data_IF_178270218057
#
_entry.id   IF_178270218057
#
_cell.length_a   1.000
_cell.length_b   1.000
_cell.length_c   1.000
_cell.angle_alpha   90.00
_cell.angle_beta   90.00
_cell.angle_gamma   90.00
#
_symmetry.space_group_name_H-M   'P 1'
#
loop_
_entity.id
_entity.type
_entity.pdbx_description
1 polymer ?
#
# COMPACT_ATOMS: atom_id res chain seq x y z
N UNK A 1 -8.25 -20.26 -9.51
CA UNK A 1 -9.01 -20.45 -8.12
C UNK A 1 -9.05 -19.81 -7.63
N UNK A 2 -10.43 -18.64 -7.37
CA UNK A 2 -10.57 -17.49 -6.78
C UNK A 2 -10.05 -17.29 -5.33
N UNK A 3 -9.41 -15.67 -5.36
CA UNK A 3 -8.76 -16.19 -3.96
C UNK A 3 -10.31 -15.57 -2.53
N UNK A 4 -9.79 -16.34 -1.75
CA UNK A 4 -10.65 -16.24 -0.31
C UNK A 4 -10.05 -15.40 0.60
N UNK A 5 -10.93 -14.47 0.87
CA UNK A 5 -10.80 -13.24 2.10
C UNK A 5 -11.19 -13.80 3.26
N UNK A 6 -10.31 -13.32 4.70
CA UNK A 6 -11.16 -13.36 5.95
C UNK A 6 -11.68 -12.05 6.10
N UNK A 7 -13.13 -12.67 6.86
CA UNK A 7 -13.97 -11.29 7.09
C UNK A 7 -13.55 -10.87 8.43
N UNK A 8 -13.33 -9.73 8.80
CA UNK A 8 -12.76 -9.02 9.80
C UNK A 8 -13.52 -8.08 11.02
N UNK A 9 -13.11 -8.16 11.78
CA UNK A 9 -13.89 -7.08 13.00
C UNK A 9 -13.01 -5.40 12.52
N UNK A 10 -13.51 -4.35 13.08
CA UNK A 10 -12.96 -3.01 13.12
C UNK A 10 -11.12 -3.26 13.37
N UNK A 11 -10.94 -4.09 14.15
CA UNK A 11 -9.50 -4.08 14.49
C UNK A 11 -8.16 -5.31 13.52
N UNK A 12 -9.43 -5.59 12.37
CA UNK A 12 -8.65 -6.85 11.70
C UNK A 12 -8.91 -8.32 12.14
N UNK A 13 -9.11 -8.79 13.38
CA UNK A 13 -9.15 -9.86 13.79
C UNK A 13 -10.11 -10.54 13.07
N UNK A 14 -9.41 -12.00 12.39
CA UNK A 14 -10.75 -12.81 11.72
C UNK A 14 -12.02 -13.15 12.45
N UNK A 15 -13.09 -13.24 11.90
CA UNK A 15 -14.36 -13.63 12.78
C UNK A 15 -14.54 -14.91 12.50
N UNK A 16 -13.53 -15.91 11.51
CA UNK A 16 -13.72 -17.41 11.47
C UNK A 16 -15.07 -17.66 10.14
N UNK A 17 -14.84 -16.53 9.23
CA UNK A 17 -15.74 -16.80 7.66
C UNK A 17 -14.94 -16.11 6.94
N UNK A 18 -14.54 -17.13 5.66
CA UNK A 18 -13.89 -16.72 4.19
C UNK A 18 -15.07 -16.59 3.35
N UNK A 19 -14.66 -15.39 2.64
CA UNK A 19 -15.52 -15.51 1.50
C UNK A 19 -14.77 -14.85 0.08
N UNK A 20 -15.09 -16.04 -1.05
CA UNK A 20 -14.66 -14.88 -2.34
C UNK A 20 -14.16 -13.50 -2.35
N UNK A 21 -13.04 -12.68 -2.92
CA UNK A 21 -12.79 -11.63 -3.48
C UNK A 21 -14.08 -10.85 -4.05
N UNK A 22 -14.87 -11.23 -4.99
CA UNK A 22 -15.78 -11.26 -5.52
C UNK A 22 -16.70 -10.58 -5.33
N UNK A 23 -17.00 -11.39 -4.21
CA UNK A 23 -18.27 -11.50 -2.84
C UNK A 23 -18.02 -10.58 -2.00
N UNK A 24 -16.88 -10.35 -1.20
CA UNK A 24 -16.39 -9.47 -0.78
C UNK A 24 -16.54 -7.81 -1.40
N UNK A 25 -16.16 -7.62 -1.83
CA UNK A 25 -16.05 -6.68 -3.52
C UNK A 25 -18.03 -5.80 -3.51
N UNK A 26 -18.55 -7.20 -4.07
CA UNK A 26 -19.67 -6.88 -4.52
C UNK A 26 -20.87 -6.20 -3.20
N UNK A 27 -20.80 -6.87 -1.95
CA UNK A 27 -21.17 -7.03 -0.56
C UNK A 27 -20.61 -5.40 0.13
N UNK A 28 -19.48 -5.18 -0.20
CA UNK A 28 -18.72 -4.23 1.01
C UNK A 28 -18.33 -5.02 2.22
N UNK A 29 -17.82 -6.38 2.22
CA UNK A 29 -17.65 -7.35 3.44
C UNK A 29 -16.18 -6.59 3.75
N UNK A 30 -16.11 -6.23 5.32
CA UNK A 30 -14.58 -5.69 5.68
C UNK A 30 -13.83 -7.06 5.53
N UNK A 31 -12.45 -6.65 4.89
CA UNK A 31 -11.61 -7.75 4.81
C UNK A 31 -9.94 -6.80 4.91
N UNK A 32 -9.23 -7.51 4.71
CA UNK A 32 -7.48 -6.89 5.27
C UNK A 32 -6.99 -6.85 3.99
N UNK A 33 -5.99 -5.58 4.14
CA UNK A 33 -5.26 -5.48 3.36
C UNK A 33 -3.38 -5.14 3.61
N UNK A 34 -2.51 -5.32 3.03
CA UNK A 34 -1.11 -4.79 3.63
C UNK A 34 -0.64 -3.62 2.51
N UNK A 35 -0.36 -2.47 3.03
CA UNK A 35 0.21 -1.60 2.22
C UNK A 35 1.54 -1.17 2.40
N UNK A 36 2.98 -1.35 1.45
CA UNK A 36 4.16 -1.14 1.75
C UNK A 36 4.29 0.53 0.85
N UNK A 37 4.78 1.49 1.70
CA UNK A 37 5.59 2.17 0.78
C UNK A 37 7.41 2.07 0.93
N UNK A 38 7.91 2.07 -0.13
CA UNK A 38 8.91 2.02 -0.22
C UNK A 38 9.43 3.76 -0.22
N UNK A 39 10.21 4.25 0.58
CA UNK A 39 10.91 4.87 0.82
C UNK A 39 12.39 5.36 0.75
N UNK A 40 13.10 6.44 0.22
CA UNK A 40 14.37 6.65 0.10
C UNK A 40 14.97 8.25 0.37
N UNK A 41 16.13 8.47 1.09
CA UNK A 41 16.60 10.19 0.84
C UNK A 41 17.84 9.98 -0.71
N UNK A 42 16.91 10.73 -1.38
CA UNK A 42 17.81 11.19 -2.38
C UNK A 42 18.17 12.27 -2.40
N UNK A 43 19.81 12.95 -2.21
CA UNK A 43 20.19 13.87 -2.14
C UNK A 43 19.50 15.02 -1.09
N UNK A 44 19.42 14.53 0.20
CA UNK A 44 18.40 15.27 1.07
C UNK A 44 16.96 15.25 1.36
N UNK A 45 16.17 14.70 0.04
CA UNK A 45 14.99 14.45 -0.41
C UNK A 45 14.51 13.56 0.08
N UNK A 46 13.30 13.35 0.79
CA UNK A 46 12.00 11.93 1.29
C UNK A 46 11.86 11.89 0.11
N UNK A 47 12.04 10.47 -0.19
CA UNK A 47 10.96 9.98 -1.80
C UNK A 47 10.35 9.09 -1.41
N UNK A 48 9.44 9.14 -1.84
CA UNK A 48 8.62 7.49 -1.72
C UNK A 48 7.98 6.82 -3.57
N UNK A 49 8.10 5.62 -3.47
CA UNK A 49 8.12 5.43 -4.58
C UNK A 49 6.42 4.94 -5.25
N UNK A 50 6.01 5.48 -6.07
CA UNK A 50 4.61 5.45 -6.34
C UNK A 50 4.45 4.30 -7.57
N UNK A 51 4.05 3.24 -7.44
CA UNK A 51 3.64 2.51 -8.68
C UNK A 51 2.26 3.04 -9.61
N UNK A 52 2.69 2.67 -10.47
CA UNK A 52 0.98 2.99 -11.70
C UNK A 52 0.66 1.70 -12.08
N UNK A 53 -0.57 1.50 -11.85
CA UNK A 53 -1.56 0.40 -12.32
C UNK A 53 -1.70 0.05 -13.49
N UNK A 54 -1.51 -0.61 -14.02
CA UNK A 54 -1.70 -1.39 -15.58
C UNK A 54 -3.22 -1.07 -15.82
N UNK A 55 -3.48 -0.31 -17.11
CA UNK A 55 -4.53 -0.05 -17.82
C UNK A 55 -5.73 -1.73 -17.69
N UNK A 56 -5.03 -2.85 -17.65
CA UNK A 56 -6.22 -3.72 -17.80
C UNK A 56 -6.63 -4.04 -16.11
N UNK A 57 -6.42 -3.57 -15.17
CA UNK A 57 -6.73 -3.36 -13.68
C UNK A 57 -8.36 -3.18 -13.66
N UNK A 58 -9.55 -4.02 -12.94
CA UNK A 58 -10.97 -4.11 -12.63
C UNK A 58 -10.88 -2.97 -11.93
N UNK A 59 -9.96 -2.48 -11.25
CA UNK A 59 -10.23 -1.07 -10.43
C UNK A 59 -9.10 -0.52 -10.51
N UNK A 60 -9.78 1.03 -10.67
CA UNK A 60 -8.18 2.93 -11.01
C UNK A 60 -7.49 2.15 -12.29
N UNK A 61 -7.69 1.74 -13.33
CA UNK A 61 -6.83 1.60 -14.12
C UNK A 61 -5.85 2.71 -14.59
N UNK A 62 -4.45 2.74 -14.79
CA UNK A 62 -3.71 3.49 -15.15
C UNK A 62 -3.29 4.94 -13.94
N UNK A 63 -3.95 4.32 -12.75
CA UNK A 63 -3.64 5.60 -11.62
C UNK A 63 -2.26 5.10 -11.14
N UNK A 64 -1.86 6.00 -10.58
CA UNK A 64 -0.94 5.86 -9.39
C UNK A 64 -0.71 5.40 -8.20
N UNK A 65 -0.85 4.41 -7.20
CA UNK A 65 -1.20 3.84 -6.07
C UNK A 65 0.07 3.43 -5.34
N UNK A 66 0.02 3.44 -3.68
CA UNK A 66 0.99 2.93 -3.09
C UNK A 66 2.36 2.37 -3.74
N UNK A 67 3.04 1.94 -2.77
CA UNK A 67 4.12 1.71 -3.79
C UNK A 67 4.20 -0.18 -4.13
N UNK A 68 3.27 -0.80 -3.32
CA UNK A 68 2.86 -2.24 -3.29
C UNK A 68 1.77 -2.32 -2.46
N UNK A 69 0.68 -3.51 -2.86
CA UNK A 69 -0.30 -2.90 -2.04
C UNK A 69 -1.39 -4.45 -2.46
N UNK A 70 -1.61 -5.13 -1.27
CA UNK A 70 -2.68 -6.26 -1.72
C UNK A 70 -3.70 -6.90 -0.53
N UNK A 71 -4.32 -7.51 -1.12
CA UNK A 71 -5.30 -8.45 -0.25
C UNK A 71 -4.56 -9.51 0.74
N UNK A 72 -5.05 -9.30 1.67
CA UNK A 72 -4.42 -10.86 2.54
C UNK A 72 -5.07 -12.21 2.45
N UNK A 73 -4.85 -13.33 1.75
CA UNK A 73 -5.26 -14.55 1.73
C UNK A 73 -6.16 -14.83 3.11
N UNK A 74 -7.35 -15.64 3.41
CA UNK A 74 -7.74 -16.42 4.34
C UNK A 74 -6.58 -17.22 4.83
N UNK A 75 -6.50 -17.17 6.35
CA UNK A 75 -5.62 -17.80 7.33
C UNK A 75 -4.12 -16.94 6.96
N UNK A 76 -3.70 -16.13 6.27
CA UNK A 76 -2.36 -15.02 6.05
C UNK A 76 -2.41 -13.88 7.43
N UNK A 77 -1.44 -13.62 7.46
CA UNK A 77 -0.94 -12.58 8.44
C UNK A 77 -0.44 -11.13 7.34
N UNK A 78 -0.66 -10.14 8.21
CA UNK A 78 -0.38 -8.58 7.73
C UNK A 78 1.01 -8.42 6.92
N UNK A 79 2.41 -9.34 7.67
CA UNK A 79 3.64 -9.18 7.55
C UNK A 79 3.85 -10.02 6.16
N UNK A 80 3.28 -11.33 6.34
CA UNK A 80 3.60 -12.48 5.27
C UNK A 80 3.03 -11.69 3.98
N UNK A 81 1.90 -11.56 4.02
CA UNK A 81 1.00 -10.97 2.63
C UNK A 81 1.99 -9.78 1.91
N UNK A 82 2.55 -8.66 2.92
CA UNK A 82 2.99 -7.28 2.44
C UNK A 82 4.69 -7.56 1.54
N UNK A 83 5.39 -8.85 2.24
CA UNK A 83 6.69 -9.39 1.52
C UNK A 83 6.02 -9.94 0.53
N UNK A 84 5.00 -10.58 0.73
CA UNK A 84 4.57 -11.42 -0.65
C UNK A 84 3.92 -10.37 -2.02
N UNK A 85 3.25 -9.73 -1.28
CA UNK A 85 3.45 -8.85 -2.58
C UNK A 85 4.28 -7.93 -3.17
N UNK A 86 5.04 -7.37 -2.13
CA UNK A 86 6.72 -6.48 -2.61
C UNK A 86 7.47 -7.73 -3.50
N UNK A 87 7.30 -8.76 -3.50
CA UNK A 87 8.27 -9.63 -4.18
C UNK A 87 7.51 -10.79 -5.43
N UNK A 88 6.33 -10.32 -5.58
CA UNK A 88 5.55 -10.65 -6.74
C UNK A 88 5.42 -8.92 -7.51
N UNK A 89 5.36 -8.24 -7.08
CA UNK A 89 4.72 -6.97 -7.85
C UNK A 89 6.01 -6.30 -8.27
N UNK A 90 6.95 -6.13 -7.34
CA UNK A 90 8.45 -5.17 -7.78
C UNK A 90 9.56 -6.16 -7.87
N UNK A 91 9.74 -7.32 -6.81
CA UNK A 91 11.25 -7.86 -7.11
C UNK A 91 11.63 -7.50 -6.38
N UNK A 92 10.68 -7.06 -5.01
CA UNK A 92 11.76 -6.77 -3.53
C UNK A 92 11.58 -8.19 -2.87
N UNK A 93 13.07 -8.39 -2.34
CA UNK A 93 13.08 -9.53 -1.29
C UNK A 93 13.41 -8.63 -0.05
N UNK A 94 12.58 -8.96 0.93
CA UNK A 94 12.96 -8.20 2.47
C UNK A 94 12.55 -9.15 3.25
N UNK A 95 12.90 -8.62 4.78
CA UNK A 95 12.53 -9.29 5.79
C UNK A 95 11.96 -8.84 6.84
N UNK A 96 10.77 -9.52 7.27
CA UNK A 96 10.10 -9.12 8.95
C UNK A 96 10.77 -7.72 9.21
N UNK A 97 11.46 -7.55 9.74
CA UNK A 97 12.10 -6.68 10.49
C UNK A 97 12.69 -5.68 9.56
N UNK A 98 12.32 -5.35 8.47
CA UNK A 98 12.83 -4.38 7.51
C UNK A 98 11.20 -3.57 7.29
N UNK A 99 10.36 -4.46 7.28
CA UNK A 99 9.06 -3.36 7.48
C UNK A 99 9.05 -2.80 8.67
N UNK A 100 8.55 -1.50 8.86
CA UNK A 100 8.25 -0.17 9.93
C UNK A 100 6.73 -0.16 9.82
N UNK A 101 6.09 -0.53 10.78
CA UNK A 101 4.71 0.01 11.05
C UNK A 101 4.77 0.88 11.47
N UNK A 102 3.75 1.92 10.39
CA UNK A 102 3.53 3.14 10.14
C UNK A 102 1.88 3.24 11.07
N UNK A 103 1.00 2.62 10.88
CA UNK A 103 -0.14 2.35 11.72
C UNK A 103 -1.07 1.56 11.07
N UNK A 104 -2.54 1.29 11.73
CA UNK A 104 -3.44 0.63 10.65
C UNK A 104 -4.74 1.58 10.07
N UNK A 105 -5.53 1.89 9.38
CA UNK A 105 -6.05 2.27 9.06
C UNK A 105 -7.59 1.52 8.73
N UNK A 106 -8.62 1.60 8.92
CA UNK A 106 -10.18 1.36 7.87
C UNK A 106 -10.24 2.64 7.02
N UNK A 107 -11.12 2.36 5.78
CA UNK A 107 -11.76 2.64 5.20
C UNK A 107 -12.48 2.04 4.29
N UNK A 108 -13.55 2.98 3.90
CA UNK A 108 -14.72 2.04 2.88
C UNK A 108 -14.73 3.55 1.63
N UNK A 109 -15.16 2.47 0.04
CA UNK A 109 -15.30 2.83 -0.62
C UNK A 109 -15.48 1.96 -1.64
N UNK A 110 -17.14 3.12 -2.49
CA UNK A 110 -18.37 2.58 -3.33
C UNK A 110 -18.00 3.42 -4.61
N UNK A 111 -17.50 2.87 -6.17
CA UNK A 111 -17.60 3.28 -7.01
C UNK A 111 -18.33 2.41 -7.95
N UNK A 112 -18.62 2.87 -9.67
CA UNK A 112 -18.59 1.53 -10.27
C UNK A 112 -17.23 1.47 -11.32
N UNK A 113 -17.06 0.39 -11.48
CA UNK A 113 -15.86 -0.07 -12.54
C UNK A 113 -16.52 -0.67 -13.43
N UNK A 114 -15.98 -0.62 -14.55
CA UNK A 114 -16.67 -1.42 -16.28
C UNK A 114 -18.06 -1.49 -15.94
N UNK A 115 -18.79 -0.63 -15.60
CA UNK A 115 -20.63 -0.97 -15.65
C UNK A 115 -20.68 -1.84 -14.10
N UNK A 116 -20.23 -2.19 -13.30
CA UNK A 116 -20.12 -3.03 -12.14
C UNK A 116 -19.86 -2.54 -10.71
N UNK A 117 -20.69 -2.23 -9.77
CA UNK A 117 -20.64 -2.21 -8.70
C UNK A 117 -19.22 -2.51 -7.71
N UNK A 118 -18.51 -1.80 -7.17
CA UNK A 118 -17.65 -2.17 -6.36
C UNK A 118 -17.48 -1.36 -5.02
N UNK A 119 -17.59 -2.14 -4.03
CA UNK A 119 -17.74 -2.00 -2.87
C UNK A 119 -16.27 -1.95 -2.02
N UNK A 120 -15.72 -1.34 -1.47
CA UNK A 120 -14.44 -1.25 -0.90
C UNK A 120 -14.23 -1.36 0.54
N UNK A 121 -14.36 -2.12 1.75
CA UNK A 121 -14.11 -2.10 3.16
C UNK A 121 -13.09 -2.86 3.48
N UNK A 122 -12.13 -2.09 3.93
CA UNK A 122 -10.79 -2.85 4.11
C UNK A 122 -10.32 -2.09 5.77
N UNK A 123 -9.39 -3.24 6.19
CA UNK A 123 -8.96 -2.84 7.48
C UNK A 123 -7.31 -2.70 7.06
N UNK A 124 -6.40 -1.83 6.64
CA UNK A 124 -5.15 -1.73 6.28
C UNK A 124 -4.06 -1.54 7.34
N UNK A 125 -2.96 -2.53 7.20
CA UNK A 125 -2.04 -2.08 7.94
C UNK A 125 -0.87 -1.36 6.70
N UNK A 126 -0.19 -0.14 7.52
CA UNK A 126 0.49 0.66 6.13
C UNK A 126 1.92 0.47 7.22
N UNK A 127 2.80 0.23 5.86
CA UNK A 127 4.38 -0.01 6.54
C UNK A 127 5.45 0.49 5.45
N UNK A 128 6.38 0.95 6.17
CA UNK A 128 7.22 1.83 4.94
C UNK A 128 8.56 0.95 5.29
N UNK A 129 8.96 0.94 3.95
CA UNK A 129 10.22 0.37 4.07
C UNK A 129 11.92 1.05 2.99
N UNK A 130 12.70 0.96 3.79
CA UNK A 130 14.25 2.08 3.13
C UNK A 130 14.66 0.97 1.96
N UNK A 131 14.56 1.81 0.70
CA UNK A 131 14.62 0.95 -0.02
C UNK A 131 15.88 2.09 -1.17
N UNK A 132 17.38 2.07 -1.41
CA UNK A 132 17.69 3.00 -2.13
C UNK A 132 17.83 2.15 -3.38
N UNK A 133 17.04 2.33 -4.64
CA UNK A 133 16.99 1.34 -5.64
C UNK A 133 16.53 2.39 -6.93
N UNK A 134 17.38 2.13 -7.97
CA UNK A 134 16.74 3.02 -9.18
C UNK A 134 15.57 2.35 -9.87
N UNK A 135 14.83 3.13 -10.35
CA UNK A 135 13.38 2.87 -11.14
C UNK A 135 13.55 1.67 -11.86
N UNK A 136 14.46 1.63 -12.70
CA UNK A 136 14.70 1.10 -13.37
C UNK A 136 15.39 -0.50 -13.35
N UNK A 137 15.68 -0.39 -11.59
CA UNK A 137 16.38 -2.01 -11.14
C UNK A 137 14.82 -2.70 -10.72
N UNK A 138 13.44 -2.50 -10.84
CA UNK A 138 12.58 -2.95 -10.20
C UNK A 138 11.89 -4.29 -11.02
N UNK A 139 11.91 -5.25 -10.91
CA UNK A 139 10.89 -5.97 -11.67
C UNK A 139 9.86 -6.23 -11.52
N UNK A 140 9.12 -5.77 -12.95
CA UNK A 140 7.17 -5.57 -12.34
C UNK A 140 6.70 -6.45 -12.97
N UNK A 141 5.58 -7.24 -12.40
CA UNK A 141 4.77 -8.19 -12.33
C UNK A 141 3.74 -6.73 -13.61
N UNK A 142 3.99 -7.18 -14.87
CA UNK A 142 3.46 -5.98 -15.93
C UNK A 142 1.78 -6.21 -15.89
N UNK A 143 1.39 -7.53 -15.60
CA UNK A 143 -0.27 -7.43 -15.75
C UNK A 143 -0.93 -6.32 -14.48
N UNK A 144 -0.21 -6.33 -13.28
CA UNK A 144 -0.48 -5.95 -11.95
C UNK A 144 0.18 -4.00 -12.38
N UNK A 145 1.13 -3.88 -12.52
CA UNK A 145 1.66 -2.38 -13.06
C UNK A 145 2.62 -2.37 -14.03
N UNK A 146 2.38 -1.15 -14.59
CA UNK A 146 2.74 -0.62 -15.83
C UNK A 146 4.30 0.53 -15.83
N UNK A 147 4.47 0.40 -14.41
CA UNK A 147 5.39 1.61 -14.32
C UNK A 147 5.63 1.94 -12.99
N UNK A 148 6.98 2.40 -12.59
CA UNK A 148 7.02 2.80 -11.13
C UNK A 148 7.85 3.95 -11.29
N UNK A 149 7.65 5.25 -9.86
CA UNK A 149 8.72 6.11 -10.13
C UNK A 149 8.96 6.68 -8.72
N UNK A 150 9.52 7.16 -8.41
CA UNK A 150 10.20 8.32 -7.22
C UNK A 150 9.76 9.38 -7.13
N UNK A 151 8.93 9.77 -6.43
CA UNK A 151 8.47 11.21 -5.74
C UNK A 151 8.86 12.08 -5.00
N UNK A 152 9.25 13.02 -4.60
CA UNK A 152 9.58 13.47 -3.45
C UNK A 152 8.27 13.61 -2.67
N UNK A 153 7.66 13.16 -1.22
CA UNK A 153 6.88 12.82 -0.51
C UNK A 153 5.90 14.09 -0.73
N UNK A 154 6.83 15.04 -0.19
CA UNK A 154 6.06 16.48 0.21
C UNK A 154 5.20 16.82 -1.07
N UNK A 155 5.75 16.32 -2.23
CA UNK A 155 5.37 16.99 -3.74
C UNK A 155 4.04 16.10 -3.84
N UNK A 156 4.15 14.55 -3.56
CA UNK A 156 3.33 13.30 -3.53
C UNK A 156 1.71 13.73 -3.30
N UNK A 157 1.83 14.50 -1.69
CA UNK A 157 1.03 14.70 -0.63
C UNK A 157 0.49 16.38 -1.40
N UNK A 158 1.05 17.24 -1.66
CA UNK A 158 0.38 18.34 -2.32
C UNK A 158 -0.30 17.83 -3.68
N UNK A 159 0.24 17.36 -4.67
CA UNK A 159 -0.46 16.61 -5.73
C UNK A 159 -1.67 15.59 -5.41
N UNK A 160 -1.65 15.01 -4.34
CA UNK A 160 -2.74 13.74 -3.78
C UNK A 160 -3.83 15.12 -3.58
N UNK A 161 -3.55 15.52 -2.77
CA UNK A 161 -4.62 16.91 -2.43
C UNK A 161 -5.42 17.74 -3.41
N UNK A 162 -4.36 17.97 -4.08
CA UNK A 162 -5.27 19.19 -5.09
C UNK A 162 -5.38 17.78 -5.84
N UNK A 163 -5.26 16.75 -6.50
CA UNK A 163 -6.00 16.64 -8.08
C UNK A 163 -5.11 16.59 -9.02
N UNK A 164 -3.55 16.81 -8.83
CA UNK A 164 -2.95 17.44 -9.83
C UNK A 164 -2.26 15.59 -10.33
N UNK A 165 -2.53 14.92 -9.34
CA UNK A 165 -2.20 13.41 -9.64
C UNK A 165 -3.04 12.79 -10.03
N UNK A 166 -3.25 12.13 -11.00
CA UNK A 166 -3.86 10.95 -11.33
C UNK A 166 -4.02 9.70 -10.43
N UNK A 167 -4.05 9.75 -9.47
CA UNK A 167 -3.85 8.39 -8.57
C UNK A 167 -5.28 7.63 -7.69
N UNK A 168 -5.27 6.88 -7.18
CA UNK A 168 -5.98 6.44 -5.86
C UNK A 168 -5.41 5.90 -4.46
N UNK A 169 -4.46 7.02 -4.66
CA UNK A 169 -4.03 7.24 -2.94
C UNK A 169 -4.68 8.11 -2.03
N UNK A 170 -4.72 7.62 -0.80
CA UNK A 170 -5.31 8.52 0.59
C UNK A 170 -4.45 9.81 0.74
N UNK A 171 -4.04 10.74 1.36
CA UNK A 171 -3.06 11.48 1.73
C UNK A 171 -2.83 11.16 3.38
N UNK A 172 -4.18 10.13 4.01
CA UNK A 172 -3.77 10.29 4.91
C UNK A 172 -2.53 9.04 5.33
N UNK A 173 -2.35 8.36 4.16
CA UNK A 173 -1.25 7.26 4.47
C UNK A 173 -0.15 8.02 4.09
N UNK A 174 0.54 8.89 3.07
CA UNK A 174 1.55 9.87 2.91
C UNK A 174 1.73 10.45 4.55
N UNK A 175 0.63 10.86 5.18
CA UNK A 175 1.01 11.75 6.36
C UNK A 175 1.18 10.65 7.56
N UNK A 176 0.83 9.03 7.81
CA UNK A 176 1.24 8.44 8.66
C UNK A 176 3.15 7.54 8.03
N UNK A 177 3.57 7.84 6.85
CA UNK A 177 4.79 7.09 6.61
C UNK A 177 5.20 8.74 6.85
N UNK A 178 4.93 10.10 6.56
CA UNK A 178 5.66 11.30 6.89
C UNK A 178 5.98 11.44 8.44
N UNK A 179 5.17 11.16 8.91
CA UNK A 179 5.30 10.81 10.86
C UNK A 179 6.05 9.94 11.26
N UNK A 180 6.17 8.87 10.70
CA UNK A 180 7.04 7.69 10.96
C UNK A 180 8.64 8.27 10.98
N UNK A 181 8.87 9.03 9.55
CA UNK A 181 9.98 8.76 8.90
C UNK A 181 10.53 10.42 10.33
N UNK A 182 9.75 10.97 10.24
CA UNK A 182 10.38 12.53 11.53
C UNK A 182 10.34 11.83 12.58
N UNK A 183 9.60 11.07 13.32
CA UNK A 183 9.75 10.13 14.72
C UNK A 183 10.86 9.43 14.66
N UNK A 184 11.73 8.79 13.62
CA UNK A 184 13.03 8.07 13.56
C UNK A 184 14.15 9.08 13.62
N UNK A 185 13.94 10.33 12.87
CA UNK A 185 15.10 11.40 12.97
C UNK A 185 15.01 11.54 14.48
N UNK A 186 14.30 11.96 14.88
CA UNK A 186 13.89 12.54 16.18
C UNK A 186 14.38 11.98 17.49
N UNK A 187 14.74 10.62 17.36
CA UNK A 187 14.88 9.34 18.42
C UNK A 187 16.52 9.15 18.27
N UNK A 188 16.50 9.26 16.89
CA UNK A 188 18.36 9.86 16.09
C UNK A 188 19.07 10.69 17.24
N UNK A 189 18.55 11.60 17.01
CA UNK A 189 19.03 13.34 17.17
C UNK A 189 19.12 13.03 19.09
N UNK A 190 18.58 12.60 19.61
CA UNK A 190 18.38 12.40 21.08
C UNK A 190 19.11 11.49 21.89
N UNK A 191 19.85 10.28 20.91
CA UNK A 191 21.04 9.38 21.03
C UNK A 191 22.24 10.23 20.89
N UNK A 192 22.21 10.92 19.94
CA UNK A 192 23.70 11.35 19.90
C UNK A 192 24.14 12.91 21.18
N UNK A 193 22.85 12.97 21.64
CA UNK A 193 23.87 13.71 23.04
C UNK A 193 23.67 13.09 24.28
N UNK A 194 23.66 11.70 24.34
CA UNK A 194 23.98 11.12 25.69
C UNK A 194 25.28 10.49 25.27
#
# INVERSE_FOLDING_TARGET
>A
MEEMLDLVNEQGDPLGRAVPRSEAHRLGLRHRTSHVWLVRHKNGVLEVLLQKRSDEKDSFPGCYDISSAGHIPAGQGFVDSALRELKEELGVTAQPQDLILCGQRSFQFSAVFHGKPFKDNQVSNVYLLWLDRDAEEFTLQKEEISAVRWMPLADCLRNVENGALNSCIFPEELRMVQATVEKAVSYTHLRAHE
#
